data_IF_318079239261
#
_entry.id   IF_318079239261
#
_cell.length_a   1.000
_cell.length_b   1.000
_cell.length_c   1.000
_cell.angle_alpha   90.00
_cell.angle_beta   90.00
_cell.angle_gamma   90.00
#
_symmetry.space_group_name_H-M   'P 1'
#
loop_
_entity.id
_entity.type
_entity.pdbx_description
1 polymer ?
#
# COMPACT_ATOMS: atom_id res chain seq x y z
N UNK A 1 -9.83 -11.77 -6.79
CA UNK A 1 -8.80 -11.42 -6.22
C UNK A 1 -7.75 -12.62 -6.49
N UNK A 2 -6.54 -11.91 -7.01
CA UNK A 2 -5.39 -12.66 -7.66
C UNK A 2 -4.34 -13.10 -6.06
N UNK A 3 -4.35 -14.75 -6.22
CA UNK A 3 -3.09 -14.91 -5.40
C UNK A 3 -1.78 -15.10 -5.53
N UNK A 4 -0.55 -14.32 -5.27
CA UNK A 4 0.64 -14.66 -5.93
C UNK A 4 1.24 -15.43 -4.75
N UNK A 5 2.00 -16.51 -5.00
CA UNK A 5 3.06 -17.58 -4.13
C UNK A 5 4.52 -17.41 -4.55
N UNK A 6 5.09 -16.79 -4.10
CA UNK A 6 6.47 -17.22 -4.21
C UNK A 6 7.43 -18.69 -4.05
N UNK A 7 8.35 -19.04 -4.89
CA UNK A 7 8.40 -20.12 -4.75
C UNK A 7 9.52 -20.20 -2.88
N UNK A 8 10.11 -19.78 -2.50
CA UNK A 8 10.44 -19.64 -1.17
C UNK A 8 10.13 -18.25 -0.13
N UNK A 9 10.66 -18.32 0.57
CA UNK A 9 9.71 -17.21 1.58
C UNK A 9 11.01 -15.78 1.75
N UNK A 10 10.70 -15.36 0.76
CA UNK A 10 10.93 -13.84 0.65
C UNK A 10 10.80 -12.32 1.85
N UNK A 11 10.22 -12.75 2.53
CA UNK A 11 10.28 -11.80 4.16
C UNK A 11 9.06 -10.97 2.81
N UNK A 12 8.64 -9.76 3.66
CA UNK A 12 7.55 -8.65 3.42
C UNK A 12 8.12 -8.40 2.29
N UNK A 13 9.00 -7.89 2.10
CA UNK A 13 9.75 -6.35 0.87
C UNK A 13 9.71 -7.61 -0.19
N UNK A 14 9.98 -8.60 -0.20
CA UNK A 14 9.77 -10.15 -1.17
C UNK A 14 8.47 -9.74 -1.98
N UNK A 15 7.61 -10.11 -0.70
CA UNK A 15 6.53 -10.62 -1.19
C UNK A 15 5.93 -8.79 -1.78
N UNK A 16 6.00 -7.56 -1.36
CA UNK A 16 5.61 -6.77 -2.09
C UNK A 16 6.02 -6.41 -3.31
N UNK A 17 7.49 -7.00 -3.56
CA UNK A 17 7.79 -6.83 -5.29
C UNK A 17 7.78 -7.50 -5.76
N UNK A 18 7.26 -8.66 -5.90
CA UNK A 18 6.50 -9.50 -6.46
C UNK A 18 4.83 -9.42 -7.06
N UNK A 19 4.23 -8.57 -5.93
CA UNK A 19 3.20 -7.84 -6.38
C UNK A 19 2.90 -6.63 -7.16
N UNK A 20 4.56 -5.62 -6.67
CA UNK A 20 4.10 -4.54 -7.20
C UNK A 20 4.45 -5.05 -9.26
N UNK A 21 5.77 -5.61 -9.12
CA UNK A 21 6.27 -6.02 -10.89
C UNK A 21 4.61 -6.61 -11.52
N UNK A 22 4.01 -7.13 -10.87
CA UNK A 22 2.44 -7.45 -11.66
C UNK A 22 1.97 -6.53 -11.67
N UNK A 23 1.57 -5.56 -10.95
CA UNK A 23 0.63 -4.60 -11.30
C UNK A 23 1.46 -3.31 -11.74
N UNK A 24 2.95 -3.20 -12.18
CA UNK A 24 3.41 -2.08 -12.83
C UNK A 24 3.10 -2.81 -14.67
N UNK A 25 3.41 -4.23 -14.61
CA UNK A 25 3.34 -4.67 -16.12
C UNK A 25 1.83 -4.78 -16.65
N UNK A 26 0.93 -4.79 -15.72
CA UNK A 26 -0.72 -4.34 -16.20
C UNK A 26 -0.83 -3.34 -15.99
N UNK A 27 0.17 -1.77 -16.43
CA UNK A 27 -0.45 -0.46 -16.50
C UNK A 27 -0.85 -0.11 -15.09
N UNK A 28 -1.13 -0.20 -14.31
CA UNK A 28 -1.77 0.36 -13.25
C UNK A 28 -1.11 1.78 -12.79
N UNK A 29 -2.17 2.96 -12.73
CA UNK A 29 -0.88 4.20 -12.32
C UNK A 29 -0.82 4.08 -10.69
N UNK A 30 -1.28 3.51 -9.95
CA UNK A 30 -0.66 3.36 -8.86
C UNK A 30 -0.96 2.09 -8.27
N UNK A 31 -0.64 1.84 -6.81
CA UNK A 31 0.03 0.69 -6.25
C UNK A 31 -0.18 1.32 -4.57
N UNK A 32 -1.16 0.66 -3.58
CA UNK A 32 -0.72 0.65 -2.24
C UNK A 32 -0.47 -0.69 -2.36
N UNK A 33 0.73 -0.45 -0.81
CA UNK A 33 1.18 -1.81 -0.39
C UNK A 33 0.02 -1.73 1.43
N UNK A 34 0.19 -2.89 1.20
CA UNK A 34 -1.16 -2.83 2.58
C UNK A 34 -0.68 -4.48 3.11
N UNK A 35 -0.71 -4.36 4.66
CA UNK A 35 0.08 -5.54 5.59
C UNK A 35 -1.45 -6.76 5.76
N UNK A 36 -1.34 -7.49 5.67
CA UNK A 36 -2.63 -8.43 5.46
C UNK A 36 -3.64 -8.27 7.27
N UNK A 37 -2.79 -7.78 8.41
CA UNK A 37 -3.24 -7.53 9.28
C UNK A 37 -3.71 -5.80 9.66
N UNK A 38 -3.40 -5.35 8.58
CA UNK A 38 -3.79 -3.89 8.59
C UNK A 38 -5.63 -3.24 8.44
N UNK A 39 -5.88 -2.63 9.42
CA UNK A 39 -7.21 -2.09 9.33
C UNK A 39 -6.86 -0.72 8.25
N UNK A 40 -7.80 -0.49 7.98
CA UNK A 40 -8.26 1.07 6.97
C UNK A 40 -9.38 1.63 7.04
N UNK A 41 -8.79 2.96 7.36
CA UNK A 41 -10.27 4.02 7.41
C UNK A 41 -10.70 3.77 5.81
N UNK A 42 -12.03 3.94 5.64
CA UNK A 42 -12.97 4.00 4.65
C UNK A 42 -12.77 5.39 3.33
N UNK A 43 -11.60 6.30 4.02
CA UNK A 43 -11.42 7.82 3.16
C UNK A 43 -10.07 7.79 3.23
N UNK A 44 -9.24 6.59 3.46
CA UNK A 44 -7.79 6.86 3.37
C UNK A 44 -6.66 6.79 2.25
N UNK A 45 -8.07 5.55 1.23
CA UNK A 45 -7.39 6.11 0.09
C UNK A 45 -7.56 6.50 -1.07
N UNK A 46 -9.18 6.52 -0.85
CA UNK A 46 -9.60 8.81 -1.14
C UNK A 46 -8.96 9.88 -0.99
N UNK A 47 -8.92 10.09 -0.17
CA UNK A 47 -7.66 11.12 0.89
C UNK A 47 -6.13 11.06 -0.50
N UNK A 48 -5.49 10.09 -0.09
CA UNK A 48 -4.12 9.49 -0.82
C UNK A 48 -4.14 9.97 -2.08
N UNK A 49 -5.35 9.44 -2.80
CA UNK A 49 -5.32 9.43 -4.28
C UNK A 49 -5.50 10.73 -4.49
N UNK A 50 -6.37 11.81 -3.97
CA UNK A 50 -6.64 13.22 -4.42
C UNK A 50 -5.57 13.59 -4.44
N UNK A 51 -4.72 13.77 -3.17
CA UNK A 51 -3.34 14.02 -2.97
C UNK A 51 -2.45 13.88 -4.11
N UNK A 52 -2.27 12.75 -4.87
CA UNK A 52 -1.34 12.26 -5.66
C UNK A 52 -1.92 13.24 -7.15
N UNK A 53 -2.96 13.08 -7.79
CA UNK A 53 -4.15 13.79 -8.37
C UNK A 53 -3.56 15.58 -8.62
N UNK A 54 -3.62 15.62 -7.58
CA UNK A 54 -3.75 17.19 -7.20
C UNK A 54 -2.21 18.07 -7.00
N UNK A 55 -1.23 16.84 -7.22
CA UNK A 55 0.45 17.20 -6.88
C UNK A 55 1.25 16.33 -7.79
N UNK A 56 1.03 16.85 -9.31
CA UNK A 56 1.67 15.95 -9.65
C UNK A 56 2.98 15.79 -9.76
N UNK A 57 3.83 16.16 -9.29
CA UNK A 57 5.36 16.65 -8.83
C UNK A 57 5.34 15.53 -7.36
N UNK A 58 4.66 14.92 -7.05
CA UNK A 58 4.54 13.48 -5.84
C UNK A 58 4.48 12.67 -6.41
N UNK A 59 6.09 11.38 -5.97
CA UNK A 59 5.74 10.29 -6.38
C UNK A 59 5.26 9.28 -5.59
N UNK A 60 4.59 9.57 -4.35
CA UNK A 60 4.69 8.25 -3.49
C UNK A 60 3.50 9.36 -2.18
N UNK A 61 2.66 8.66 -1.66
CA UNK A 61 1.97 9.14 -0.42
C UNK A 61 1.72 8.39 0.37
N UNK A 62 1.57 8.22 1.42
CA UNK A 62 1.62 7.27 2.88
C UNK A 62 0.42 8.00 3.80
N UNK A 63 -0.09 6.87 4.37
CA UNK A 63 -1.20 6.83 5.02
C UNK A 63 -0.56 7.35 6.58
N UNK A 64 -0.98 7.60 7.37
CA UNK A 64 -0.52 8.01 8.66
C UNK A 64 -1.01 6.34 9.48
N UNK A 65 -0.08 5.99 10.19
CA UNK A 65 -0.70 4.40 11.00
C UNK A 65 -0.38 4.60 11.97
N UNK A 66 -1.44 4.25 12.99
CA UNK A 66 -2.06 4.51 14.42
C UNK A 66 -1.30 2.58 14.81
N UNK A 67 -1.42 2.78 15.92
CA UNK A 67 -1.57 1.76 17.25
C UNK A 67 -2.98 1.36 17.64
N UNK A 68 -3.10 -0.29 16.71
CA UNK A 68 -4.17 -0.67 17.22
C UNK A 68 -5.06 -0.05 18.52
N UNK A 69 -4.14 -0.57 19.68
CA UNK A 69 -4.40 -0.58 20.74
C UNK A 69 -4.05 0.47 21.71
N UNK A 70 -3.36 1.74 20.94
CA UNK A 70 -2.93 3.10 21.40
C UNK A 70 -2.93 3.81 20.40
N UNK A 71 -4.38 4.02 20.12
CA UNK A 71 -4.85 5.14 19.42
C UNK A 71 -4.03 6.38 19.48
N UNK A 72 -3.49 7.08 20.23
CA UNK A 72 -2.60 8.28 20.34
C UNK A 72 -1.11 8.08 19.82
N UNK A 73 -1.09 6.73 19.39
CA UNK A 73 0.16 6.81 18.47
C UNK A 73 0.59 6.33 17.57
N UNK A 74 1.08 7.43 16.78
CA UNK A 74 1.49 7.08 15.18
C UNK A 74 2.58 6.94 14.72
N UNK A 75 2.71 5.56 14.36
CA UNK A 75 4.04 4.82 13.61
C UNK A 75 4.90 5.69 12.56
#
# INVERSE_FOLDING_TARGET
MTLLQNAENLRGSGGFNTGLRLVLEKGYSYAMCLDDDAMVDEQAIAELYTYLEQHPDTGMAGARVYHTQMPEYVQ
#
